data_IF_560441359718
#
_entry.id   IF_560441359718
#
_cell.length_a   1.000
_cell.length_b   1.000
_cell.length_c   1.000
_cell.angle_alpha   90.00
_cell.angle_beta   90.00
_cell.angle_gamma   90.00
#
_symmetry.space_group_name_H-M   'P 1'
#
loop_
_entity.id
_entity.type
_entity.pdbx_description
1 polymer ?
#
# COMPACT_ATOMS: atom_id res chain seq x y z
N UNK A 1 -20.48 29.59 -41.18
CA UNK A 1 -20.92 29.23 -40.06
C UNK A 1 -19.57 28.71 -38.74
N UNK A 2 -19.07 29.89 -38.44
CA UNK A 2 -18.14 29.36 -37.23
C UNK A 2 -18.87 29.33 -35.94
N UNK A 3 -19.10 28.03 -35.43
CA UNK A 3 -19.41 27.55 -34.26
C UNK A 3 -18.45 28.02 -33.14
N UNK A 4 -18.77 29.00 -32.49
CA UNK A 4 -18.19 29.49 -31.51
C UNK A 4 -18.04 28.30 -30.47
N UNK A 5 -16.90 27.65 -29.77
CA UNK A 5 -16.94 26.75 -29.00
C UNK A 5 -17.07 27.39 -27.85
N UNK A 6 -18.00 27.13 -26.93
CA UNK A 6 -18.13 27.46 -25.26
C UNK A 6 -17.03 27.87 -24.71
N UNK A 7 -16.66 28.47 -23.53
CA UNK A 7 -16.10 28.20 -22.23
C UNK A 7 -15.72 26.54 -21.69
N UNK A 8 -17.10 25.92 -21.86
CA UNK A 8 -17.15 24.87 -21.13
C UNK A 8 -17.18 24.07 -21.91
N UNK A 9 -17.22 23.68 -23.12
CA UNK A 9 -17.15 22.69 -24.42
C UNK A 9 -15.45 22.32 -24.44
N UNK A 10 -14.45 24.31 -24.77
CA UNK A 10 -13.27 24.14 -23.94
C UNK A 10 -12.54 23.28 -23.17
N UNK A 11 -13.18 23.56 -21.85
CA UNK A 11 -12.85 22.96 -20.55
C UNK A 11 -12.81 21.54 -20.89
N UNK A 12 -14.16 21.14 -21.14
CA UNK A 12 -14.69 19.38 -21.22
C UNK A 12 -13.60 18.80 -22.49
N UNK A 13 -13.23 19.67 -23.24
CA UNK A 13 -12.19 18.91 -24.56
C UNK A 13 -10.55 18.48 -23.84
N UNK A 14 -10.33 19.73 -22.56
CA UNK A 14 -8.96 20.01 -22.48
C UNK A 14 -8.84 18.65 -21.23
N UNK A 15 -10.01 18.68 -20.49
CA UNK A 15 -10.38 17.54 -19.47
C UNK A 15 -10.21 15.98 -19.87
N UNK A 16 -10.79 16.12 -21.42
CA UNK A 16 -11.12 14.63 -21.91
C UNK A 16 -10.04 14.33 -22.77
N UNK A 17 -8.72 15.46 -23.12
CA UNK A 17 -7.31 15.47 -23.67
C UNK A 17 -6.89 14.79 -22.51
N UNK A 18 -6.52 15.29 -21.53
CA UNK A 18 -6.13 15.36 -20.34
C UNK A 18 -6.07 13.86 -19.84
N UNK A 19 -7.29 12.92 -19.99
CA UNK A 19 -7.81 11.85 -19.40
C UNK A 19 -7.28 10.65 -20.41
N UNK A 20 -7.49 11.27 -21.29
CA UNK A 20 -6.76 10.10 -22.67
C UNK A 20 -5.33 9.64 -22.49
N UNK A 21 -4.62 10.70 -22.25
CA UNK A 21 -3.54 10.91 -22.06
C UNK A 21 -3.02 9.81 -20.59
N UNK A 22 -3.84 10.41 -19.89
CA UNK A 22 -2.98 9.71 -18.18
C UNK A 22 -3.39 8.24 -18.84
N UNK A 23 -4.65 7.70 -19.09
CA UNK A 23 -5.03 6.60 -19.58
C UNK A 23 -4.16 5.76 -20.21
N UNK A 24 -3.67 6.17 -21.14
CA UNK A 24 -2.36 5.77 -22.30
C UNK A 24 -1.11 5.69 -21.46
N UNK A 25 -0.74 6.47 -20.09
CA UNK A 25 0.33 5.86 -19.16
C UNK A 25 -0.02 4.85 -18.93
N UNK A 26 -1.37 4.97 -17.94
CA UNK A 26 -1.49 3.48 -17.24
C UNK A 26 -1.96 2.27 -17.88
N UNK A 27 -1.99 2.83 -19.19
CA UNK A 27 -2.45 1.15 -20.06
C UNK A 27 -0.96 0.45 -20.91
N UNK A 28 0.19 1.56 -20.21
CA UNK A 28 1.11 1.02 -20.56
C UNK A 28 2.06 -0.46 -19.80
N UNK A 29 2.10 -1.04 -21.00
CA UNK A 29 2.94 -2.63 -19.95
C UNK A 29 4.15 -3.03 -20.70
N UNK A 30 4.68 -1.95 -21.54
CA UNK A 30 6.67 -2.73 -21.78
C UNK A 30 7.42 -2.63 -20.88
N UNK A 31 6.87 -2.32 -20.27
CA UNK A 31 7.62 -2.41 -18.71
C UNK A 31 7.38 -3.68 -17.47
N UNK A 32 8.19 -4.31 -16.58
CA UNK A 32 7.74 -5.20 -15.49
C UNK A 32 7.27 -4.50 -14.63
N UNK A 33 6.36 -5.33 -13.81
CA UNK A 33 5.87 -5.11 -12.84
C UNK A 33 7.25 -4.51 -11.27
N UNK A 34 8.00 -5.38 -11.52
CA UNK A 34 9.33 -5.34 -10.49
C UNK A 34 10.68 -5.19 -11.90
N UNK A 35 11.85 -4.27 -10.90
CA UNK A 35 12.75 -4.33 -11.31
C UNK A 35 14.08 -4.55 -10.37
N UNK A 36 15.22 -4.85 -10.67
CA UNK A 36 16.38 -5.48 -10.17
C UNK A 36 16.23 -5.94 -9.06
N UNK A 37 15.20 -7.21 -9.54
CA UNK A 37 14.82 -8.47 -8.74
C UNK A 37 13.32 -7.86 -8.77
N UNK A 38 13.41 -7.00 -7.52
CA UNK A 38 12.25 -7.19 -6.22
C UNK A 38 11.56 -5.91 -6.01
N UNK A 39 12.58 -4.71 -6.56
CA UNK A 39 11.76 -3.21 -6.87
C UNK A 39 10.44 -3.19 -7.19
N UNK A 40 9.29 -2.78 -6.60
CA UNK A 40 8.11 -2.73 -7.38
C UNK A 40 8.25 -1.28 -8.19
N UNK A 41 7.89 -1.28 -9.03
CA UNK A 41 7.31 -0.43 -10.67
C UNK A 41 6.53 0.75 -9.71
N UNK A 42 6.89 1.94 -9.70
CA UNK A 42 5.82 2.88 -9.05
C UNK A 42 5.31 3.75 -10.05
N UNK A 43 5.66 3.40 -11.60
CA UNK A 43 5.25 4.22 -12.58
C UNK A 43 3.14 4.46 -12.22
N UNK A 44 2.96 3.86 -12.34
CA UNK A 44 1.46 3.63 -12.34
C UNK A 44 1.08 4.43 -11.34
N UNK A 45 1.40 3.93 -10.28
CA UNK A 45 1.18 4.75 -8.86
C UNK A 45 0.81 6.10 -8.99
N UNK A 46 2.58 6.57 -9.15
CA UNK A 46 2.79 8.13 -9.29
C UNK A 46 1.85 8.86 -10.03
N UNK A 47 1.59 8.17 -11.30
CA UNK A 47 0.53 8.63 -12.65
C UNK A 47 -0.81 9.06 -11.65
N UNK A 48 -1.59 8.21 -10.69
CA UNK A 48 -2.96 8.19 -10.52
C UNK A 48 -2.58 9.26 -9.14
N UNK A 49 -1.69 9.28 -8.31
CA UNK A 49 -1.20 10.33 -7.49
C UNK A 49 -1.10 12.00 -7.99
N UNK A 50 -0.25 12.38 -9.19
CA UNK A 50 -0.15 12.95 -9.74
C UNK A 50 -1.22 13.53 -10.30
N UNK A 51 -2.02 12.81 -10.82
CA UNK A 51 -3.16 12.87 -11.32
C UNK A 51 -4.20 13.54 -10.51
N UNK A 52 -4.64 12.66 -9.25
CA UNK A 52 -5.12 12.94 -7.96
C UNK A 52 -5.23 14.61 -7.53
N UNK A 53 -3.61 14.92 -7.42
CA UNK A 53 -3.17 16.10 -7.49
C UNK A 53 -3.23 17.16 -8.23
N UNK A 54 -4.13 17.17 -9.37
CA UNK A 54 -4.10 17.42 -10.52
C UNK A 54 -2.77 18.26 -10.81
N UNK A 55 -2.02 17.75 -11.36
CA UNK A 55 -1.08 17.65 -12.35
C UNK A 55 -1.09 18.19 -13.48
N UNK A 56 -0.59 18.82 -14.35
CA UNK A 56 -0.93 18.84 -15.62
C UNK A 56 -0.52 17.64 -16.91
N UNK A 57 -1.00 17.16 -17.39
CA UNK A 57 -0.46 16.20 -18.40
C UNK A 57 0.85 16.10 -19.02
N UNK A 58 0.98 17.24 -19.38
CA UNK A 58 2.73 17.14 -19.53
C UNK A 58 3.67 16.97 -18.80
N UNK A 59 3.72 17.07 -17.09
CA UNK A 59 3.97 17.11 -16.25
C UNK A 59 4.22 15.44 -15.53
N UNK A 60 3.23 14.82 -15.52
CA UNK A 60 2.29 13.39 -15.41
C UNK A 60 3.72 12.27 -16.53
N UNK A 61 3.42 13.22 -18.16
CA UNK A 61 4.19 12.33 -18.69
C UNK A 61 5.70 12.36 -18.79
N UNK A 62 6.36 13.93 -18.21
CA UNK A 62 7.87 14.00 -17.71
C UNK A 62 8.20 13.15 -16.89
N UNK A 63 7.31 13.28 -16.23
CA UNK A 63 7.62 12.12 -14.76
C UNK A 63 7.79 10.51 -14.86
N UNK A 64 6.88 10.25 -15.82
CA UNK A 64 6.86 8.88 -16.18
C UNK A 64 8.19 8.55 -17.38
N UNK A 65 8.45 9.54 -17.93
CA UNK A 65 9.13 9.27 -18.72
C UNK A 65 10.95 9.35 -18.26
N UNK A 66 10.94 9.64 -17.26
CA UNK A 66 12.35 10.17 -16.59
C UNK A 66 12.47 9.21 -16.02
N UNK A 67 10.75 8.22 -15.06
CA UNK A 67 11.14 7.07 -13.96
C UNK A 67 11.36 5.95 -14.39
N UNK A 68 10.91 5.67 -16.09
CA UNK A 68 11.56 4.74 -16.98
C UNK A 68 12.62 4.46 -17.03
N UNK A 69 13.44 5.78 -17.53
CA UNK A 69 14.64 6.03 -17.57
C UNK A 69 15.65 5.36 -16.64
N UNK A 70 15.37 5.95 -15.69
CA UNK A 70 15.88 5.91 -14.41
C UNK A 70 15.29 6.60 -13.27
N UNK A 71 15.00 5.44 -11.80
CA UNK A 71 14.10 5.39 -10.68
C UNK A 71 14.91 6.18 -10.14
N UNK A 72 14.25 6.97 -8.98
CA UNK A 72 15.03 6.92 -7.53
C UNK A 72 16.14 6.18 -6.86
N UNK A 73 16.42 4.63 -7.17
CA UNK A 73 17.46 4.40 -6.81
C UNK A 73 18.32 3.76 -8.09
N UNK A 74 18.30 4.54 -9.40
CA UNK A 74 19.91 4.67 -10.15
C UNK A 74 19.43 3.64 -10.65
N UNK A 75 18.12 3.19 -11.37
CA UNK A 75 18.29 2.00 -12.30
C UNK A 75 16.78 2.07 -13.46
N UNK A 76 16.86 2.04 -14.82
CA UNK A 76 15.83 2.16 -15.60
C UNK A 76 15.00 0.88 -15.42
N UNK A 77 13.59 0.84 -15.99
CA UNK A 77 12.67 -0.17 -15.68
C UNK A 77 13.21 -1.47 -16.58
N UNK A 78 12.62 -2.70 -16.08
CA UNK A 78 13.30 -3.85 -16.81
C UNK A 78 11.70 -4.25 -17.74
N UNK A 79 11.87 -4.52 -18.85
CA UNK A 79 11.15 -4.77 -19.94
C UNK A 79 9.97 -6.44 -19.24
N UNK A 80 9.18 -6.44 -19.73
CA UNK A 80 8.56 -7.58 -19.55
C UNK A 80 9.05 -9.36 -19.67
N UNK A 81 8.87 -9.87 -18.40
CA UNK A 81 9.85 -11.53 -17.96
C UNK A 81 9.07 -11.95 -18.97
N UNK A 82 9.26 -13.09 -19.45
CA UNK A 82 8.87 -14.40 -20.49
C UNK A 82 7.74 -15.14 -19.08
N UNK A 83 6.84 -16.04 -19.67
CA UNK A 83 6.02 -16.93 -18.81
C UNK A 83 6.88 -18.17 -18.90
N UNK A 84 6.77 -18.57 -17.46
CA UNK A 84 7.00 -20.24 -17.64
C UNK A 84 6.16 -21.18 -18.25
N UNK A 85 4.67 -20.43 -17.68
CA UNK A 85 3.56 -21.67 -17.48
C UNK A 85 2.32 -20.67 -17.94
N UNK A 86 1.50 -21.08 -18.61
CA UNK A 86 0.04 -20.94 -19.21
C UNK A 86 -0.90 -20.78 -17.50
N UNK A 87 -1.44 -19.53 -17.51
CA UNK A 87 -2.40 -19.55 -16.50
C UNK A 87 -3.82 -20.08 -16.03
N UNK A 88 -4.08 -20.67 -15.55
CA UNK A 88 -5.59 -21.09 -15.71
C UNK A 88 -6.43 -21.53 -14.28
N UNK A 89 -7.49 -21.10 -14.08
CA UNK A 89 -8.34 -21.50 -12.96
C UNK A 89 -7.44 -22.47 -11.73
N UNK A 90 -7.79 -23.76 -11.79
CA UNK A 90 -7.32 -25.10 -11.11
C UNK A 90 -5.86 -24.20 -11.07
N UNK A 91 -4.67 -23.81 -11.85
CA UNK A 91 -3.24 -23.62 -11.46
C UNK A 91 -2.74 -22.23 -10.69
N UNK A 92 -4.27 -21.30 -10.71
CA UNK A 92 -3.35 -19.70 -10.52
C UNK A 92 -2.91 -19.88 -8.81
N UNK A 93 -3.95 -19.93 -8.04
CA UNK A 93 -3.56 -20.14 -6.74
C UNK A 93 -2.14 -21.43 -5.97
N UNK A 94 -1.75 -22.24 -7.03
CA UNK A 94 -0.63 -23.01 -6.88
C UNK A 94 0.53 -21.87 -6.75
N UNK A 95 0.58 -20.57 -7.92
CA UNK A 95 1.55 -19.45 -7.98
C UNK A 95 1.75 -18.16 -7.21
N UNK A 96 0.72 -18.99 -5.98
CA UNK A 96 1.25 -17.45 -4.75
C UNK A 96 2.35 -17.61 -4.59
N UNK A 97 3.28 -15.90 -4.76
CA UNK A 97 3.98 -16.10 -3.91
C UNK A 97 5.44 -16.55 -4.72
N UNK A 98 5.23 -17.20 -5.79
CA UNK A 98 6.11 -17.87 -6.70
C UNK A 98 7.20 -16.61 -7.77
N UNK A 99 6.39 -15.38 -8.33
CA UNK A 99 7.16 -14.48 -8.28
C UNK A 99 7.50 -15.20 -10.11
N UNK A 100 6.10 -15.22 -10.44
CA UNK A 100 7.09 -15.51 -11.99
C UNK A 100 5.15 -15.80 -12.88
N UNK A 101 5.83 -15.82 -14.39
CA UNK A 101 4.33 -15.51 -15.30
C UNK A 101 3.69 -14.59 -14.71
N UNK A 102 3.68 -13.46 -14.68
CA UNK A 102 3.57 -11.91 -14.28
C UNK A 102 2.48 -12.09 -15.95
N UNK A 103 3.01 -12.02 -16.88
CA UNK A 103 2.21 -11.61 -18.35
C UNK A 103 0.63 -12.62 -18.43
N UNK A 104 0.92 -14.18 -18.05
CA UNK A 104 0.08 -14.96 -18.19
C UNK A 104 -1.07 -14.62 -17.14
N UNK A 105 -0.71 -14.65 -15.94
CA UNK A 105 -1.50 -14.09 -14.73
C UNK A 105 -2.38 -12.69 -14.94
N UNK A 106 -1.87 -11.60 -16.13
CA UNK A 106 -2.60 -10.74 -16.79
C UNK A 106 -3.45 -11.11 -17.32
N UNK A 107 -3.27 -11.85 -18.79
CA UNK A 107 -4.26 -12.83 -19.53
C UNK A 107 -5.17 -13.34 -18.87
N UNK A 108 -4.73 -13.65 -17.71
CA UNK A 108 -5.70 -15.10 -17.26
C UNK A 108 -6.80 -13.96 -16.20
N UNK A 109 -6.28 -12.96 -15.79
CA UNK A 109 -7.54 -12.08 -15.15
C UNK A 109 -8.06 -11.29 -16.32
N UNK A 110 -7.32 -10.75 -17.49
CA UNK A 110 -8.09 -10.36 -18.33
C UNK A 110 -9.40 -11.09 -19.18
N UNK A 111 -9.16 -12.38 -19.00
CA UNK A 111 -9.89 -13.20 -19.31
C UNK A 111 -11.05 -13.53 -18.68
N UNK A 112 -10.90 -13.61 -17.33
CA UNK A 112 -11.94 -13.81 -16.16
C UNK A 112 -12.87 -12.54 -15.90
N UNK A 113 -11.99 -10.93 -16.07
CA UNK A 113 -12.93 -10.34 -16.23
C UNK A 113 -14.14 -10.21 -16.97
N UNK A 114 -13.70 -10.29 -18.61
CA UNK A 114 -14.66 -10.24 -19.93
C UNK A 114 -15.68 -11.10 -19.90
N UNK A 115 -15.33 -12.81 -19.21
CA UNK A 115 -15.95 -13.52 -18.43
C UNK A 115 -17.25 -13.55 -17.86
N UNK A 116 -16.99 -12.54 -16.85
CA UNK A 116 -17.64 -12.87 -15.60
C UNK A 116 -17.74 -11.20 -14.46
N UNK A 117 -17.00 -10.60 -15.62
CA UNK A 117 -17.14 -9.11 -14.87
C UNK A 117 -16.41 -8.92 -13.60
N UNK A 118 -15.72 -7.60 -13.07
CA UNK A 118 -15.25 -7.28 -12.38
C UNK A 118 -15.35 -7.70 -10.70
N UNK A 119 -16.41 -7.32 -10.17
CA UNK A 119 -17.20 -7.68 -9.00
C UNK A 119 -16.83 -9.00 -9.04
N UNK A 120 -17.97 -10.15 -9.83
CA UNK A 120 -17.43 -11.51 -9.69
C UNK A 120 -16.13 -12.06 -9.24
N UNK A 121 -15.19 -11.47 -10.15
CA UNK A 121 -14.07 -11.78 -10.26
C UNK A 121 -13.18 -11.63 -8.83
N UNK A 122 -13.58 -10.27 -8.18
CA UNK A 122 -13.24 -10.05 -7.13
C UNK A 122 -13.89 -10.61 -6.04
N UNK A 123 -15.10 -10.22 -5.91
CA UNK A 123 -15.79 -11.52 -4.83
C UNK A 123 -15.05 -12.83 -4.75
N UNK A 124 -14.80 -13.80 -5.83
CA UNK A 124 -13.97 -14.77 -5.66
C UNK A 124 -12.74 -15.10 -5.84
N UNK A 125 -11.95 -14.13 -5.63
CA UNK A 125 -10.14 -14.25 -5.74
C UNK A 125 -10.32 -13.48 -4.72
N UNK A 126 -10.66 -12.64 -4.14
CA UNK A 126 -10.03 -11.72 -3.06
C UNK A 126 -10.02 -12.51 -1.45
N UNK A 127 -11.03 -13.25 -0.99
CA UNK A 127 -10.61 -14.89 -0.34
C UNK A 127 -9.75 -15.24 0.07
N UNK A 128 -8.54 -15.20 -1.36
CA UNK A 128 -7.35 -16.28 -1.10
C UNK A 128 -6.46 -15.25 -1.42
N UNK A 129 -6.60 -13.79 -2.21
CA UNK A 129 -5.49 -13.04 -1.98
C UNK A 129 -5.49 -12.06 -0.91
N UNK A 130 -6.35 -11.99 -0.14
CA UNK A 130 -6.24 -10.66 0.29
C UNK A 130 -5.36 -11.63 1.84
N UNK A 131 -5.04 -12.58 2.37
CA UNK A 131 -4.22 -12.82 3.14
C UNK A 131 -3.26 -12.28 2.93
N UNK A 132 -2.70 -12.21 1.79
CA UNK A 132 -1.24 -11.71 1.02
C UNK A 132 -0.97 -10.37 1.10
N UNK A 133 -1.68 -10.02 1.63
CA UNK A 133 -1.90 -8.06 1.06
C UNK A 133 -0.66 -7.75 1.54
N UNK A 134 0.67 -7.90 2.17
CA UNK A 134 1.43 -7.67 2.32
C UNK A 134 2.72 -7.59 1.27
N UNK A 135 2.03 -8.68 0.46
CA UNK A 135 3.44 -9.15 -0.96
C UNK A 135 3.74 -7.88 -1.16
N UNK A 136 5.25 -7.84 -1.96
CA UNK A 136 5.65 -6.58 -2.48
C UNK A 136 5.90 -5.24 -1.65
N UNK A 137 5.82 -5.64 -0.26
CA UNK A 137 5.80 -4.86 0.40
C UNK A 137 4.80 -3.50 0.85
N UNK A 138 3.51 -4.37 0.42
CA UNK A 138 1.84 -3.84 0.58
C UNK A 138 1.94 -3.43 -1.28
N UNK A 139 2.79 -3.39 -2.47
CA UNK A 139 2.56 -2.37 -3.56
C UNK A 139 1.73 -3.54 -4.69
N UNK A 140 1.10 -4.70 -4.36
CA UNK A 140 0.53 -5.60 -5.08
C UNK A 140 -1.20 -5.19 -4.62
N UNK A 141 -1.39 -4.70 -3.68
CA UNK A 141 -2.52 -4.00 -3.15
C UNK A 141 -2.59 -2.92 -3.26
N UNK A 142 -1.53 -1.97 -3.19
CA UNK A 142 -1.57 -0.45 -3.63
C UNK A 142 -2.05 -0.41 -5.27
N UNK A 143 -1.42 -1.20 -5.97
CA UNK A 143 -1.46 -1.58 -7.65
C UNK A 143 -3.36 -1.39 -7.64
N UNK A 144 -3.76 -2.78 -7.38
CA UNK A 144 -4.78 -3.02 -7.32
C UNK A 144 -6.04 -1.80 -6.55
N UNK A 145 -5.94 -1.50 -5.75
CA UNK A 145 -6.98 -0.95 -4.90
C UNK A 145 -6.99 0.85 -5.48
N UNK A 146 -5.82 1.06 -6.13
CA UNK A 146 -5.51 2.47 -6.66
C UNK A 146 -5.96 2.57 -8.16
N UNK A 147 -5.73 1.16 -8.59
CA UNK A 147 -6.38 0.74 -10.35
C UNK A 147 -7.98 0.64 -10.09
N UNK A 148 -8.49 0.14 -8.83
CA UNK A 148 -9.89 0.70 -8.48
C UNK A 148 -10.51 1.95 -8.14
N UNK A 149 -9.68 2.70 -7.50
CA UNK A 149 -9.72 3.99 -7.01
C UNK A 149 -10.49 5.02 -8.14
N UNK A 150 -9.17 4.71 -9.15
CA UNK A 150 -8.90 5.20 -10.94
C UNK A 150 -9.94 5.22 -11.65
N UNK A 151 -10.61 3.68 -11.46
CA UNK A 151 -10.90 2.43 -12.34
C UNK A 151 -10.12 2.57 -13.71
N UNK A 152 -8.98 2.13 -14.13
CA UNK A 152 -8.28 2.04 -15.24
C UNK A 152 -8.28 0.52 -15.48
N UNK A 153 -8.93 0.02 -16.20
CA UNK A 153 -8.64 -1.79 -16.68
C UNK A 153 -7.38 -2.57 -16.63
N UNK A 154 -6.49 -2.06 -17.05
CA UNK A 154 -4.99 -2.43 -16.99
C UNK A 154 -4.61 -2.64 -15.76
N UNK A 155 -4.80 -1.58 -15.03
CA UNK A 155 -4.04 -1.61 -13.63
C UNK A 155 -4.61 -2.46 -12.56
N UNK A 156 -6.23 -2.78 -12.79
CA UNK A 156 -6.93 -3.57 -12.30
C UNK A 156 -6.38 -5.00 -12.59
N UNK A 157 -6.36 -5.54 -13.80
CA UNK A 157 -5.94 -6.73 -14.05
C UNK A 157 -4.05 -7.06 -13.13
N UNK A 158 -3.46 -5.74 -13.80
CA UNK A 158 -2.04 -6.31 -13.34
C UNK A 158 -2.39 -6.30 -11.76
N UNK A 159 -3.01 -5.32 -10.71
CA UNK A 159 -3.01 -5.62 -9.53
C UNK A 159 -3.77 -6.93 -9.16
N UNK A 160 -4.64 -7.24 -9.25
CA UNK A 160 -5.10 -8.79 -9.46
C UNK A 160 -3.86 -9.73 -9.69
N UNK A 161 -3.10 -9.73 -10.94
CA UNK A 161 -1.79 -10.65 -11.28
C UNK A 161 -0.66 -10.28 -9.92
N UNK A 162 -0.64 -9.30 -9.51
CA UNK A 162 0.66 -8.54 -8.83
C UNK A 162 0.41 -9.33 -7.18
N UNK A 163 -0.85 -9.55 -6.57
CA UNK A 163 -1.45 -10.11 -5.62
C UNK A 163 -1.15 -11.49 -5.54
N UNK A 164 -1.07 -12.52 -6.70
CA UNK A 164 -1.18 -13.56 -6.97
C UNK A 164 0.77 -13.77 -6.80
N UNK A 165 1.43 -12.92 -7.42
CA UNK A 165 2.78 -13.20 -8.03
C UNK A 165 3.82 -12.87 -7.09
N UNK A 166 3.07 -11.43 -6.08
CA UNK A 166 3.83 -11.25 -4.72
C UNK A 166 3.51 -12.03 -3.34
N UNK A 167 2.21 -12.53 -3.82
CA UNK A 167 1.92 -13.07 -2.28
C UNK A 167 2.79 -13.48 -0.96
N UNK A 168 2.53 -12.75 0.43
CA UNK A 168 2.79 -13.25 1.34
C UNK A 168 1.72 -13.19 2.64
N UNK A 169 1.78 -14.01 3.00
CA UNK A 169 0.93 -14.35 3.88
C UNK A 169 0.90 -13.41 5.19
N UNK A 170 -0.34 -12.71 6.17
CA UNK A 170 -0.47 -12.47 7.15
C UNK A 170 -1.32 -12.94 7.97
N UNK A 171 -1.36 -14.90 7.18
CA UNK A 171 -1.52 -15.50 8.27
C UNK A 171 -2.99 -15.09 8.95
N UNK A 172 -3.87 -15.15 8.51
CA UNK A 172 -5.41 -14.53 8.92
C UNK A 172 -5.90 -16.19 9.98
N UNK A 173 -5.56 -17.10 9.80
CA UNK A 173 -6.30 -18.37 10.62
C UNK A 173 -5.39 -18.29 11.75
N UNK A 174 -4.54 -17.77 12.18
CA UNK A 174 -3.81 -17.94 13.63
C UNK A 174 -4.84 -16.77 14.58
N UNK A 175 -5.85 -15.85 14.12
CA UNK A 175 -6.09 -14.82 14.31
C UNK A 175 -7.66 -14.83 15.48
N UNK A 176 -7.33 -14.58 16.49
CA UNK A 176 -8.37 -14.88 17.78
C UNK A 176 -8.69 -13.57 18.23
N UNK A 177 -10.31 -13.76 18.39
CA UNK A 177 -11.02 -12.66 19.18
C UNK A 177 -10.08 -12.50 21.01
N UNK A 178 -9.93 -11.39 21.21
CA UNK A 178 -9.20 -11.45 22.54
C UNK A 178 -9.29 -9.83 23.03
N UNK A 179 -9.67 -10.19 24.38
CA UNK A 179 -9.51 -8.66 25.29
C UNK A 179 -8.03 -8.14 25.54
N UNK A 180 -7.00 -8.62 25.60
CA UNK A 180 -5.89 -8.64 25.78
C UNK A 180 -5.44 -7.78 24.56
N UNK A 181 -5.83 -7.11 23.44
CA UNK A 181 -5.48 -6.26 23.09
C UNK A 181 -7.07 -4.87 23.58
N UNK A 182 -7.35 -4.27 24.80
CA UNK A 182 -8.24 -3.84 25.19
C UNK A 182 -7.91 -2.51 24.96
N UNK A 183 -8.88 -2.46 24.07
CA UNK A 183 -9.04 -0.76 23.87
C UNK A 183 -10.64 -0.88 22.94
N UNK A 184 -11.01 0.27 23.49
CA UNK A 184 -12.38 1.09 22.70
C UNK A 184 -12.47 1.15 21.25
N UNK A 185 -11.04 1.52 20.48
CA UNK A 185 -11.18 1.90 19.08
C UNK A 185 -9.39 1.50 18.83
N UNK A 186 -9.60 1.64 17.30
CA UNK A 186 -8.32 1.29 17.05
C UNK A 186 -6.86 2.23 17.70
N UNK A 187 -6.97 3.16 17.75
CA UNK A 187 -5.99 4.17 18.55
C UNK A 187 -6.25 3.50 20.39
N UNK A 188 -6.68 3.32 20.79
CA UNK A 188 -6.89 2.83 21.95
C UNK A 188 -6.25 1.32 22.27
N UNK A 189 -6.29 0.47 21.31
CA UNK A 189 -5.72 -0.94 21.35
C UNK A 189 -4.34 -0.85 20.53
N UNK A 190 -4.10 0.47 19.78
CA UNK A 190 -2.47 0.41 19.33
C UNK A 190 -1.80 0.77 20.87
N UNK A 191 -2.34 1.82 21.44
CA UNK A 191 -1.84 2.35 22.76
C UNK A 191 -1.66 0.79 23.49
N UNK A 192 -2.36 -0.06 23.86
CA UNK A 192 -2.29 -1.17 24.78
C UNK A 192 -1.24 -1.75 24.10
N UNK A 193 -1.38 -2.04 22.95
CA UNK A 193 -0.21 -2.87 22.20
C UNK A 193 0.89 -2.59 22.70
N UNK A 194 1.40 -0.73 22.39
CA UNK A 194 2.64 -0.67 22.65
C UNK A 194 3.44 -0.59 24.47
N UNK A 195 1.62 -0.79 24.83
CA UNK A 195 2.57 -0.89 26.84
C UNK A 195 2.58 -2.42 27.03
N UNK A 196 2.22 -2.95 26.43
CA UNK A 196 2.31 -4.38 26.53
C UNK A 196 3.82 -4.56 26.02
N UNK A 197 4.02 -4.14 25.17
CA UNK A 197 5.65 -4.64 24.53
C UNK A 197 6.69 -3.97 25.42
N UNK A 198 6.28 -2.81 25.90
CA UNK A 198 6.83 -1.93 26.58
C UNK A 198 7.20 -2.43 28.24
N UNK A 199 6.20 -3.44 28.38
CA UNK A 199 6.22 -3.98 30.10
C UNK A 199 7.20 -5.50 29.87
N UNK A 200 7.51 -6.01 29.04
CA UNK A 200 8.96 -6.75 28.38
C UNK A 200 9.34 -6.62 27.20
N UNK A 201 10.19 -5.60 27.21
CA UNK A 201 10.98 -4.90 26.53
C UNK A 201 12.32 -6.03 25.48
N UNK A 202 12.71 -6.69 27.05
CA UNK A 202 13.85 -7.64 26.57
C UNK A 202 13.57 -9.18 25.68
N UNK A 203 12.22 -9.73 25.78
CA UNK A 203 11.53 -10.68 25.31
C UNK A 203 11.66 -9.70 24.03
N UNK A 204 10.63 -8.90 23.55
CA UNK A 204 10.06 -8.49 21.96
C UNK A 204 11.15 -7.86 21.52
N UNK A 205 12.61 -7.59 21.87
CA UNK A 205 13.95 -7.11 21.20
C UNK A 205 14.40 -8.36 20.87
N UNK A 206 14.32 -9.39 21.79
CA UNK A 206 15.11 -11.13 21.47
C UNK A 206 14.48 -11.63 20.27
N UNK A 207 13.00 -11.61 20.54
CA UNK A 207 11.89 -12.08 19.35
C UNK A 207 12.19 -11.46 18.12
N UNK A 208 12.46 -10.02 17.85
CA UNK A 208 12.94 -9.33 16.97
C UNK A 208 14.05 -9.55 16.00
N UNK A 209 15.56 -9.36 17.04
CA UNK A 209 16.35 -9.80 16.61
C UNK A 209 16.05 -11.24 15.64
N UNK A 210 16.02 -12.53 16.49
CA UNK A 210 15.96 -14.23 15.87
C UNK A 210 15.05 -13.53 14.61
N UNK A 211 14.05 -12.89 14.56
CA UNK A 211 13.47 -12.46 13.22
C UNK A 211 14.29 -12.00 12.00
N UNK A 212 14.99 -10.84 12.77
CA UNK A 212 15.73 -10.03 11.67
C UNK A 212 16.89 -10.87 10.98
N UNK A 213 17.77 -12.08 12.01
CA UNK A 213 18.72 -12.56 11.92
C UNK A 213 18.31 -13.83 10.97
N UNK A 214 16.93 -13.97 10.69
CA UNK A 214 16.52 -15.09 9.69
C UNK A 214 16.75 -16.34 10.47
N UNK A 215 16.78 -16.35 11.93
CA UNK A 215 16.83 -17.58 13.40
C UNK A 215 15.71 -18.10 13.37
N UNK A 216 14.64 -17.35 12.98
CA UNK A 216 13.28 -18.19 12.99
C UNK A 216 11.88 -17.91 11.50
N UNK A 217 11.06 -18.63 11.62
CA UNK A 217 10.46 -19.13 10.28
C UNK A 217 10.78 -18.98 8.70
N UNK A 218 11.93 -19.49 8.53
CA UNK A 218 12.82 -19.33 7.27
C UNK A 218 11.71 -20.31 6.39
N UNK A 219 11.34 -21.38 6.92
CA UNK A 219 10.51 -22.45 6.36
C UNK A 219 8.93 -21.98 6.31
N UNK A 220 8.76 -21.30 7.27
CA UNK A 220 7.05 -21.03 7.62
C UNK A 220 6.56 -19.69 6.58
N UNK A 221 7.75 -18.92 6.42
CA UNK A 221 7.19 -17.80 5.46
C UNK A 221 7.08 -18.46 3.82
N UNK A 222 7.52 -19.63 3.64
CA UNK A 222 7.13 -19.56 2.29
C UNK A 222 7.74 -18.37 1.01
N UNK A 223 7.82 -17.67 1.35
CA UNK A 223 8.53 -16.39 0.64
C UNK A 223 9.64 -16.80 -0.09
N UNK A 224 9.68 -15.66 -1.64
CA UNK A 224 10.42 -16.09 -2.67
C UNK A 224 11.92 -15.74 -1.93
N UNK A 225 13.18 -16.96 -2.35
CA UNK A 225 14.51 -16.46 -2.07
C UNK A 225 14.92 -15.35 -2.29
N UNK A 226 14.21 -14.56 -3.57
CA UNK A 226 14.70 -13.16 -3.71
C UNK A 226 14.16 -11.81 -2.83
N UNK A 227 13.77 -11.85 -1.90
CA UNK A 227 13.24 -11.49 -0.45
C UNK A 227 14.39 -11.11 0.13
N UNK A 228 15.48 -11.99 0.40
CA UNK A 228 16.51 -12.23 1.48
C UNK A 228 17.62 -10.81 0.91
N UNK A 229 17.49 -10.65 -0.32
CA UNK A 229 18.36 -8.88 -0.70
C UNK A 229 17.34 -7.75 -0.60
N UNK A 230 16.55 -8.14 -0.15
CA UNK A 230 15.35 -7.01 0.67
C UNK A 230 16.08 -6.27 1.92
N UNK A 231 16.57 -7.19 2.53
CA UNK A 231 16.41 -7.24 4.20
C UNK A 231 15.03 -6.71 4.49
N UNK A 232 13.99 -5.44 3.93
CA UNK A 232 12.96 -4.86 4.44
C UNK A 232 11.91 -6.40 4.28
N UNK A 233 11.68 -6.87 3.20
CA UNK A 233 10.26 -7.16 2.68
C UNK A 233 10.74 -8.52 3.32
N UNK A 234 11.84 -9.25 3.60
CA UNK A 234 12.07 -10.83 4.22
C UNK A 234 11.58 -10.78 5.17
N UNK A 235 12.66 -9.34 6.22
CA UNK A 235 11.98 -9.41 7.92
C UNK A 235 10.51 -9.09 8.32
N UNK A 236 9.75 -8.41 7.13
CA UNK A 236 8.06 -8.17 7.49
C UNK A 236 7.81 -9.89 7.45
N UNK A 237 8.28 -10.25 5.97
CA UNK A 237 7.73 -12.13 5.70
C UNK A 237 8.04 -12.61 7.24
N UNK A 238 9.34 -12.61 7.52
CA UNK A 238 9.46 -13.49 8.50
C UNK A 238 8.55 -12.92 10.00
N UNK A 239 8.42 -11.96 10.27
CA UNK A 239 7.64 -11.69 11.43
C UNK A 239 6.30 -12.60 11.21
N UNK A 240 5.69 -11.94 9.96
CA UNK A 240 4.40 -12.84 9.64
C UNK A 240 4.15 -13.99 10.48
N UNK A 241 5.22 -14.62 9.58
CA UNK A 241 5.57 -16.30 9.58
C UNK A 241 5.88 -17.06 11.41
N UNK A 242 6.47 -16.02 11.59
CA UNK A 242 6.62 -16.72 12.93
C UNK A 242 5.52 -16.12 14.04
N UNK A 243 4.49 -15.32 13.83
CA UNK A 243 3.62 -14.91 14.61
C UNK A 243 4.03 -14.15 15.76
N UNK A 244 3.15 -13.33 16.45
CA UNK A 244 3.10 -13.07 17.80
C UNK A 244 1.74 -12.77 18.57
N UNK A 245 1.46 -13.14 19.79
CA UNK A 245 0.25 -12.80 20.51
C UNK A 245 -0.55 -12.03 20.47
N UNK A 246 -0.32 -10.61 20.27
CA UNK A 246 -0.21 -9.61 19.90
C UNK A 246 -0.76 -9.34 18.44
N UNK A 247 0.06 -9.64 17.81
CA UNK A 247 -0.57 -9.73 15.97
C UNK A 247 -1.69 -10.65 15.95
N UNK A 248 -1.89 -11.62 16.52
CA UNK A 248 -3.06 -12.75 16.54
C UNK A 248 -4.13 -12.13 17.01
N UNK A 249 -4.03 -11.04 18.28
CA UNK A 249 -4.86 -10.67 18.66
C UNK A 249 -6.04 -9.96 18.20
N UNK A 250 -7.58 -9.99 18.27
CA UNK A 250 -8.52 -9.23 17.39
C UNK A 250 -9.39 -8.31 17.98
N UNK A 251 -9.50 -6.83 18.47
CA UNK A 251 -9.76 -6.27 19.21
C UNK A 251 -11.67 -6.60 18.61
N UNK A 252 -12.45 -6.61 20.06
CA UNK A 252 -13.66 -6.49 19.58
C UNK A 252 -14.83 -5.83 18.95
N UNK A 253 -13.99 -4.19 18.65
CA UNK A 253 -14.37 -3.04 18.01
C UNK A 253 -14.23 -3.63 16.41
N UNK A 254 -13.07 -4.57 16.21
CA UNK A 254 -13.32 -4.88 14.35
C UNK A 254 -14.36 -5.96 14.36
N UNK A 255 -14.71 -6.84 15.15
CA UNK A 255 -15.97 -7.73 15.19
C UNK A 255 -17.25 -6.60 15.17
N UNK A 256 -17.32 -5.75 15.94
CA UNK A 256 -18.79 -5.49 16.66
C UNK A 256 -19.32 -4.00 15.30
N UNK A 257 -17.65 -3.44 15.41
CA UNK A 257 -18.29 -1.79 14.67
C UNK A 257 -19.02 -2.12 13.78
N UNK A 258 -19.53 -1.03 12.80
CA UNK A 258 -20.02 -1.08 11.50
C UNK A 258 -18.45 -0.62 10.58
N UNK A 259 -18.34 -0.70 9.26
CA UNK A 259 -17.29 -1.19 8.79
C UNK A 259 -16.62 -0.13 8.62
N UNK A 260 -17.73 1.34 8.79
CA UNK A 260 -17.39 3.03 7.82
C UNK A 260 -16.70 2.97 9.24
N UNK A 261 -16.86 3.35 10.28
CA UNK A 261 -16.29 3.15 11.55
C UNK A 261 -15.09 3.18 11.75
N UNK A 262 -15.26 1.52 11.10
CA UNK A 262 -13.70 0.74 11.73
C UNK A 262 -12.70 1.46 10.55
N UNK A 263 -12.94 1.68 9.07
CA UNK A 263 -12.38 2.00 8.17
C UNK A 263 -11.75 4.13 8.61
N UNK A 264 -12.62 4.63 9.40
CA UNK A 264 -11.93 5.99 9.87
C UNK A 264 -11.00 5.43 10.99
N UNK A 265 -11.54 4.66 11.76
CA UNK A 265 -10.23 4.46 13.31
C UNK A 265 -9.43 4.38 12.38
N UNK A 266 -9.27 3.24 11.99
CA UNK A 266 -8.08 2.69 11.40
C UNK A 266 -7.04 3.87 10.53
N UNK A 267 -7.60 4.50 9.66
CA UNK A 267 -6.89 5.72 8.82
C UNK A 267 -6.95 7.36 10.00
N UNK A 268 -7.38 7.31 11.01
CA UNK A 268 -6.42 7.75 11.89
C UNK A 268 -5.38 7.13 12.97
N UNK A 269 -5.22 5.96 12.94
CA UNK A 269 -4.88 5.43 13.93
C UNK A 269 -3.14 5.13 12.95
N UNK A 270 -3.29 4.92 11.61
CA UNK A 270 -1.96 5.09 10.73
C UNK A 270 -1.64 6.28 10.54
N UNK A 271 -2.55 7.28 10.46
CA UNK A 271 -2.08 8.88 10.37
C UNK A 271 -1.38 9.01 11.72
N UNK A 272 -1.55 8.81 12.90
CA UNK A 272 -1.08 9.05 14.23
C UNK A 272 0.65 7.58 14.35
N UNK A 273 0.54 6.84 13.69
CA UNK A 273 2.03 6.11 13.76
C UNK A 273 3.05 6.23 13.08
N UNK A 274 2.40 7.41 11.18
CA UNK A 274 3.01 7.69 10.95
C UNK A 274 4.18 9.55 11.32
N UNK A 275 3.29 10.13 12.19
CA UNK A 275 3.48 11.42 12.89
C UNK A 275 4.13 11.13 14.01
N UNK A 276 4.33 9.70 14.78
CA UNK A 276 5.09 9.11 15.70
C UNK A 276 6.58 8.96 15.01
N UNK A 277 6.85 8.72 13.70
CA UNK A 277 8.09 9.06 13.27
C UNK A 277 7.78 9.40 11.68
N UNK A 278 7.36 10.73 11.94
CA UNK A 278 7.55 12.23 10.60
C UNK A 278 8.20 11.31 9.64
N UNK A 279 8.67 11.18 8.08
CA UNK A 279 8.96 10.64 7.16
C UNK A 279 9.68 9.32 6.93
N UNK A 280 8.98 8.34 8.35
CA UNK A 280 8.69 6.98 7.91
C UNK A 280 9.00 6.59 6.93
N UNK A 281 9.85 5.90 5.74
CA UNK A 281 9.46 5.55 4.80
C UNK A 281 8.19 3.75 4.70
N UNK A 282 8.77 3.05 6.15
CA UNK A 282 8.12 2.15 6.15
C UNK A 282 6.66 2.07 6.34
N UNK A 283 6.07 3.23 7.47
CA UNK A 283 5.05 3.78 8.07
C UNK A 283 4.15 3.85 6.78
N UNK A 284 4.91 5.14 6.34
CA UNK A 284 4.07 5.84 5.08
C UNK A 284 2.99 4.78 3.96
N UNK A 285 3.85 3.29 4.05
CA UNK A 285 3.10 2.05 3.23
C UNK A 285 1.83 1.96 3.92
N UNK A 286 1.79 1.91 5.43
CA UNK A 286 0.47 2.13 6.08
C UNK A 286 -0.37 2.72 5.31
N UNK A 287 -0.41 3.67 5.32
CA UNK A 287 -1.11 5.09 4.76
C UNK A 287 -1.93 4.63 3.59
N UNK A 288 -0.45 4.30 2.20
CA UNK A 288 -0.80 4.33 1.08
C UNK A 288 -1.99 2.59 0.88
N UNK A 289 -1.25 1.82 1.51
CA UNK A 289 -1.99 0.37 1.42
C UNK A 289 -3.43 0.54 2.06
N UNK A 290 -3.52 1.06 3.36
CA UNK A 290 -4.90 1.43 3.95
C UNK A 290 -6.12 2.11 2.84
N UNK A 291 -5.70 2.60 2.01
CA UNK A 291 -6.46 3.66 1.16
C UNK A 291 -7.09 2.29 -0.13
N UNK A 292 -5.83 1.44 -0.11
CA UNK A 292 -6.19 0.77 -1.20
C UNK A 292 -6.73 -0.45 -0.64
N UNK A 293 -6.52 -0.57 0.27
CA UNK A 293 -7.50 -2.11 1.35
C UNK A 293 -9.27 -1.82 1.49
N UNK A 294 -9.38 -0.33 1.89
CA UNK A 294 -11.03 0.01 2.05
C UNK A 294 -11.53 0.24 0.28
N UNK A 295 -10.75 0.46 -0.81
CA UNK A 295 -11.50 0.47 -2.20
C UNK A 295 -11.52 -1.15 -2.52
N UNK A 296 -10.78 -1.70 -2.05
CA UNK A 296 -10.81 -3.21 -2.54
C UNK A 296 -11.97 -3.74 -1.42
N UNK A 297 -12.33 -3.71 -0.52
CA UNK A 297 -13.27 -4.23 0.32
C UNK A 297 -14.40 -3.45 0.29
N UNK A 298 -14.42 -2.35 -0.51
CA UNK A 298 -15.87 -1.47 -1.03
C UNK A 298 -16.72 -2.31 -2.10
N UNK A 299 -16.02 -3.12 -2.70
CA UNK A 299 -16.18 -3.89 -4.17
C UNK A 299 -16.74 -5.45 -3.32
N UNK A 300 -16.54 -6.06 -2.22
CA UNK A 300 -16.84 -6.97 -1.67
C UNK A 300 -18.33 -7.47 -0.79
N UNK A 301 -18.66 -8.27 -0.64
CA UNK A 301 -19.80 -8.37 0.57
C UNK A 301 -19.32 -8.15 2.03
N UNK A 302 -20.02 -7.63 2.77
CA UNK A 302 -19.65 -7.29 4.45
C UNK A 302 -19.11 -8.35 4.95
N UNK A 303 -19.25 -9.16 5.23
CA UNK A 303 -18.01 -10.63 5.13
C UNK A 303 -16.67 -10.65 5.00
N UNK A 304 -16.63 -10.83 3.69
CA UNK A 304 -15.56 -10.66 2.95
C UNK A 304 -14.71 -9.04 3.13
N UNK A 305 -15.40 -8.35 3.08
CA UNK A 305 -15.02 -6.91 3.78
C UNK A 305 -14.58 -7.12 5.24
N UNK A 306 -15.21 -7.30 6.18
CA UNK A 306 -14.62 -7.71 7.62
C UNK A 306 -13.28 -8.33 7.96
N UNK A 307 -13.35 -9.71 6.48
CA UNK A 307 -11.84 -10.52 6.74
C UNK A 307 -10.62 -9.21 6.07
N UNK A 308 -10.78 -8.51 5.09
CA UNK A 308 -9.72 -7.07 4.70
C UNK A 308 -9.52 -6.22 5.77
N UNK A 309 -10.31 -6.00 6.71
CA UNK A 309 -10.09 -5.41 7.29
C UNK A 309 -9.02 -5.55 9.06
N UNK A 310 -9.60 -7.19 9.05
CA UNK A 310 -8.78 -8.27 9.96
C UNK A 310 -7.48 -8.69 9.58
N UNK A 311 -7.15 -8.86 7.79
CA UNK A 311 -6.04 -9.00 7.63
C UNK A 311 -5.19 -7.60 7.63
N UNK A 312 -5.35 -6.58 7.24
CA UNK A 312 -5.11 -5.68 7.84
C UNK A 312 -4.40 -5.29 9.17
N UNK A 313 -5.23 -5.05 10.09
CA UNK A 313 -4.82 -5.24 11.23
C UNK A 313 -3.77 -5.81 11.96
N UNK A 314 -3.83 -7.48 11.45
CA UNK A 314 -2.51 -8.72 11.97
C UNK A 314 -1.68 -7.89 10.62
N UNK A 315 -1.56 -7.71 9.73
CA UNK A 315 -0.47 -7.47 8.45
C UNK A 315 0.07 -5.82 9.27
N UNK A 316 -0.53 -5.19 9.28
CA UNK A 316 0.19 -3.30 10.11
C UNK A 316 0.94 -4.24 11.38
N UNK A 317 0.55 -4.68 12.58
CA UNK A 317 1.46 -4.82 13.49
C UNK A 317 2.36 -5.98 13.06
N UNK A 318 2.39 -6.72 12.29
CA UNK A 318 3.62 -7.55 11.66
C UNK A 318 5.02 -6.58 10.84
N UNK A 319 4.17 -5.62 9.99
CA UNK A 319 4.87 -4.50 10.02
C UNK A 319 5.82 -3.71 10.67
N UNK A 320 4.92 -3.40 11.55
CA UNK A 320 5.49 -2.53 12.98
C UNK A 320 6.29 -3.20 13.82
N UNK A 321 6.37 -4.65 13.98
CA UNK A 321 7.24 -5.55 14.63
C UNK A 321 8.05 -5.90 13.87
N UNK A 322 8.00 -6.09 12.74
CA UNK A 322 9.50 -6.50 11.90
C UNK A 322 10.79 -5.46 11.78
N UNK A 323 10.36 -4.35 12.57
CA UNK A 323 11.75 -3.36 13.15
C UNK A 323 12.73 -3.64 14.32
N UNK A 324 11.37 -4.27 14.97
CA UNK A 324 12.37 -4.63 16.40
C UNK A 324 12.07 -3.17 16.93
N UNK A 325 11.00 -1.74 16.77
CA UNK A 325 11.40 -0.87 17.47
C UNK A 325 9.51 -0.31 17.11
N UNK A 326 9.32 0.04 18.07
CA UNK A 326 7.81 0.82 17.61
C UNK A 326 7.76 1.89 18.83
N UNK A 327 7.00 2.93 17.99
CA UNK A 327 7.15 4.43 19.08
C UNK A 327 6.48 3.59 20.55
N UNK A 328 6.51 4.12 21.82
CA UNK A 328 5.84 4.25 22.94
C UNK A 328 4.97 4.45 22.89
N UNK A 329 3.93 3.89 24.02
CA UNK A 329 2.53 3.94 24.47
C UNK A 329 2.42 5.32 24.31
N UNK A 330 3.20 5.87 24.73
CA UNK A 330 3.25 7.62 26.06
C UNK A 330 3.18 8.47 24.86
N UNK A 331 4.21 7.84 23.48
CA UNK A 331 4.11 9.19 22.31
C UNK A 331 2.45 8.67 21.28
N UNK A 332 2.09 7.69 21.18
CA UNK A 332 0.81 7.49 20.70
C UNK A 332 -0.27 8.40 21.41
N UNK A 333 -0.06 8.66 22.75
CA UNK A 333 -1.22 9.05 24.10
C UNK A 333 -1.07 10.26 23.64
N UNK A 334 0.15 10.89 23.67
CA UNK A 334 0.27 12.80 23.35
C UNK A 334 -0.24 12.95 22.29
N UNK A 335 0.03 11.96 20.99
CA UNK A 335 -0.31 12.46 19.48
C UNK A 335 -1.78 12.33 19.69
N UNK A 336 -2.28 11.57 20.39
CA UNK A 336 -4.04 11.00 20.02
C UNK A 336 -4.41 12.34 20.43
N UNK A 337 -3.93 12.77 21.79
CA UNK A 337 -4.57 13.86 22.61
C UNK A 337 -4.25 14.93 21.53
N UNK A 338 -2.98 15.52 20.88
CA UNK A 338 -3.15 16.61 20.35
C UNK A 338 -4.24 16.93 18.76
N UNK A 339 -4.48 15.64 18.30
CA UNK A 339 -4.84 15.48 16.86
C UNK A 339 -6.87 15.39 17.00
N UNK A 340 -6.87 14.73 18.54
CA UNK A 340 -8.30 14.02 18.45
C UNK A 340 -9.43 15.18 18.22
N UNK A 341 -9.91 15.34 17.21
CA UNK A 341 -11.16 16.12 17.10
C UNK A 341 -10.48 17.51 16.48
N UNK A 342 -9.58 17.90 16.67
CA UNK A 342 -9.37 19.04 15.88
C UNK A 342 -9.23 18.88 14.06
N UNK A 343 -9.88 19.97 13.50
CA UNK A 343 -10.30 20.19 12.42
C UNK A 343 -9.65 21.83 11.69
N UNK A 344 -9.49 21.72 10.79
CA UNK A 344 -9.05 22.66 9.84
C UNK A 344 -10.01 23.82 9.43
N UNK A 345 -10.08 24.98 9.49
CA UNK A 345 -11.18 25.38 8.29
C UNK A 345 -10.92 25.37 6.70
N UNK A 346 -11.36 25.04 6.34
CA UNK A 346 -11.03 24.95 4.89
C UNK A 346 -11.11 26.04 4.37
N UNK A 347 -11.49 27.19 4.94
CA UNK A 347 -11.82 28.43 3.97
C UNK A 347 -10.58 29.37 4.42
N UNK A 348 -9.45 28.73 5.42
CA UNK A 348 -8.39 29.52 5.58
C UNK A 348 -7.68 29.82 5.26
N UNK A 349 -6.80 31.42 4.77
CA UNK A 349 -5.87 31.22 3.60
C UNK A 349 -4.70 30.52 3.88
N UNK A 350 -4.39 30.26 4.92
CA UNK A 350 -3.21 29.99 5.63
C UNK A 350 -2.97 28.41 5.42
N UNK A 351 -4.46 27.56 5.64
CA UNK A 351 -4.58 25.88 5.31
C UNK A 351 -4.60 25.91 3.56
N UNK A 352 -5.05 26.74 2.99
CA UNK A 352 -5.11 26.56 1.09
C UNK A 352 -3.63 26.51 0.87
N UNK A 353 -3.05 27.98 1.54
CA UNK A 353 -1.65 27.88 1.17
C UNK A 353 -0.44 26.87 1.57
N UNK A 354 -0.87 26.06 2.67
CA UNK A 354 -0.13 24.96 2.69
C UNK A 354 -0.61 23.98 2.17
N UNK A 355 -1.34 23.77 2.16
CA UNK A 355 -2.05 22.10 0.81
C UNK A 355 -1.10 22.88 -0.38
N UNK A 356 -1.47 24.15 -0.78
CA UNK A 356 -0.89 24.17 -2.13
C UNK A 356 0.63 23.89 -1.76
N UNK A 357 1.51 24.48 -1.10
CA UNK A 357 2.38 24.35 -0.78
C UNK A 357 2.50 22.84 -1.09
N UNK A 358 2.41 22.01 -0.49
CA UNK A 358 3.08 20.52 0.17
C UNK A 358 2.02 20.12 -1.40
N UNK A 359 1.46 20.42 -1.98
CA UNK A 359 1.09 19.17 -3.26
C UNK A 359 2.18 20.19 -4.62
N UNK A 360 2.76 21.66 -4.53
CA UNK A 360 3.57 21.93 -5.57
C UNK A 360 4.47 20.98 -5.46
N UNK A 361 5.13 20.95 -4.18
CA UNK A 361 6.68 19.96 -3.72
C UNK A 361 6.48 18.56 -4.06
N UNK A 362 4.88 18.02 -3.63
CA UNK A 362 4.49 16.70 -4.10
C UNK A 362 4.78 16.65 -5.48
N UNK A 363 4.37 17.67 -6.88
CA UNK A 363 4.16 17.12 -7.61
C UNK A 363 5.95 17.86 -8.74
N UNK A 364 6.54 18.31 -7.71
CA UNK A 364 7.90 18.30 -8.24
C UNK A 364 9.26 16.72 -7.90
N UNK A 365 8.65 16.45 -6.52
CA UNK A 365 9.29 15.07 -6.25
C UNK A 365 9.75 14.13 -7.09
N UNK A 366 10.59 13.33 -7.01
CA UNK A 366 11.51 12.72 -7.40
C UNK A 366 11.12 11.76 -6.87
N UNK A 367 11.37 11.84 -5.52
CA UNK A 367 10.64 10.44 -4.54
C UNK A 367 9.15 9.71 -4.81
N UNK A 368 8.90 9.11 -5.32
CA UNK A 368 6.92 8.39 -5.86
C UNK A 368 6.36 8.29 -4.58
N UNK A 369 6.95 7.89 -3.59
CA UNK A 369 6.14 7.77 -1.94
C UNK A 369 5.77 9.13 -1.69
N UNK A 370 6.02 10.43 -1.87
CA UNK A 370 5.18 11.47 -1.49
C UNK A 370 4.59 12.10 -1.91
N UNK A 371 4.09 12.05 -3.55
CA UNK A 371 2.96 12.08 -4.17
C UNK A 371 1.69 11.41 -3.54
N UNK A 372 2.18 10.08 -3.44
CA UNK A 372 1.07 9.23 -2.77
C UNK A 372 0.43 9.44 -1.49
N UNK A 373 1.36 9.68 -0.64
CA UNK A 373 1.01 10.00 0.63
C UNK A 373 -0.15 11.33 0.58
N UNK A 374 0.68 12.68 -0.30
CA UNK A 374 -0.18 13.60 -0.22
C UNK A 374 -1.35 13.41 -0.97
N UNK A 375 -1.84 12.65 -1.68
CA UNK A 375 -2.93 12.53 -2.44
C UNK A 375 -4.16 11.43 -1.75
N UNK A 376 -3.20 10.65 -0.84
CA UNK A 376 -4.47 10.02 -0.03
C UNK A 376 -4.83 10.34 1.38
N UNK A 377 -3.50 11.34 1.66
CA UNK A 377 -3.98 12.62 2.55
C UNK A 377 -4.75 13.35 2.90
N UNK A 378 -5.17 14.09 1.38
CA UNK A 378 -5.81 15.05 0.88
C UNK A 378 -7.17 14.52 0.73
N UNK A 379 -7.40 13.42 0.33
CA UNK A 379 -8.75 12.61 0.45
C UNK A 379 -9.59 12.44 1.99
N UNK A 380 -8.17 11.79 2.40
CA UNK A 380 -8.68 12.13 4.06
C UNK A 380 -9.01 13.10 4.55
N UNK A 381 -8.37 14.52 4.37
CA UNK A 381 -8.54 15.26 4.87
C UNK A 381 -9.93 15.97 4.37
N UNK A 382 -10.63 16.17 3.54
CA UNK A 382 -11.71 16.26 2.67
C UNK A 382 -12.68 15.50 3.07
N UNK A 383 -12.46 14.12 3.61
CA UNK A 383 -13.78 13.24 3.53
C UNK A 383 -14.29 13.31 5.14
N UNK A 384 -13.08 14.01 6.04
CA UNK A 384 -13.42 13.72 7.19
C UNK A 384 -13.71 15.07 7.67
N UNK A 385 -13.91 15.76 6.67
CA UNK A 385 -14.46 16.90 7.57
C UNK A 385 -13.48 18.15 8.20
N UNK A 386 -12.52 17.90 7.58
CA UNK A 386 -10.66 18.47 7.25
C UNK A 386 -10.30 18.50 8.79
N UNK A 387 -10.03 17.15 9.42
CA UNK A 387 -9.13 16.85 10.31
C UNK A 387 -7.58 17.00 10.61
N UNK A 388 -7.33 17.73 10.83
CA UNK A 388 -5.98 18.18 10.80
C UNK A 388 -5.03 17.10 10.76
N UNK A 389 -4.77 16.16 11.27
CA UNK A 389 -4.18 15.16 11.51
C UNK A 389 -3.58 14.77 9.99
N UNK A 390 -4.16 14.99 9.07
CA UNK A 390 -4.21 13.90 7.28
C UNK A 390 -3.20 15.41 7.14
N UNK A 391 -3.44 17.03 7.20
CA UNK A 391 -2.67 17.92 6.67
C UNK A 391 -1.38 17.72 7.30
N UNK A 392 -1.11 17.39 8.70
CA UNK A 392 -0.37 17.43 9.20
C UNK A 392 0.27 16.13 8.56
N UNK A 393 0.19 14.96 8.45
CA UNK A 393 1.09 13.72 7.47
C UNK A 393 1.10 14.31 6.29
N UNK A 394 0.87 14.78 5.91
CA UNK A 394 1.03 15.37 4.22
C UNK A 394 2.31 16.19 4.25
N UNK A 395 2.67 16.94 5.27
CA UNK A 395 3.50 17.25 5.41
C UNK A 395 4.98 16.93 5.54
N UNK A 396 5.06 15.23 5.95
CA UNK A 396 6.06 14.77 6.57
C UNK A 396 6.72 14.09 5.57
N UNK A 397 7.33 14.63 4.43
CA UNK A 397 7.55 13.48 3.43
C UNK A 397 9.25 12.98 3.48
N UNK A 398 8.76 11.73 3.03
CA UNK A 398 9.94 10.34 3.44
C UNK A 398 10.83 10.93 2.49
N UNK A 399 12.42 10.12 1.96
CA UNK A 399 13.47 10.14 1.28
C UNK A 399 13.71 8.66 1.19
N UNK A 400 14.15 9.10 -0.41
CA UNK A 400 15.14 7.12 -0.94
C UNK A 400 15.67 6.42 -0.39
N UNK A 401 14.99 5.46 1.00
CA UNK A 401 15.70 4.39 1.15
C UNK A 401 17.04 3.88 0.62
N UNK A 402 18.29 4.01 1.10
CA UNK A 402 19.48 3.35 0.76
C UNK A 402 18.97 1.62 0.37
N UNK A 403 19.79 1.45 -0.74
CA UNK A 403 19.87 0.19 -1.06
C UNK A 403 20.64 -0.33 -0.27
N UNK A 404 20.63 -2.13 0.34
CA UNK A 404 21.43 -2.97 0.73
C UNK A 404 22.62 -3.30 -0.62
N UNK A 405 23.96 -3.30 0.39
CA UNK A 405 25.00 -4.18 -0.78
C UNK A 405 24.46 -5.21 -1.58
N UNK A 406 23.06 -6.05 -1.42
CA UNK A 406 23.14 -7.39 -2.06
C UNK A 406 22.31 -6.84 -3.36
N UNK A 407 21.81 -5.48 -3.35
CA UNK A 407 21.40 -4.49 -4.88
C UNK A 407 22.50 -4.87 -6.18
N UNK A 408 23.35 -4.64 -5.53
CA UNK A 408 24.65 -4.55 -6.64
C UNK A 408 24.97 -5.89 -7.24
N UNK A 409 24.79 -6.75 -6.72
CA UNK A 409 25.47 -8.18 -7.52
C UNK A 409 24.02 -8.53 -8.55
N UNK A 410 25.30 -9.09 -9.73
CA UNK A 410 24.38 -9.39 -11.16
C UNK A 410 23.51 -10.54 -11.37
N UNK A 411 22.32 -10.71 -12.26
CA UNK A 411 22.04 -12.16 -12.06
C UNK A 411 23.03 -13.47 -12.81
N UNK A 412 23.40 -12.65 -13.81
CA UNK A 412 24.64 -14.18 -13.74
C UNK A 412 25.59 -14.72 -13.09
N UNK A 413 25.91 -14.31 -11.85
CA UNK A 413 26.19 -14.77 -11.42
C UNK A 413 25.41 -15.52 -9.73
N UNK A 414 24.46 -16.07 -10.18
CA UNK A 414 23.12 -16.61 -9.43
C UNK A 414 22.71 -17.84 -10.06
N UNK A 415 23.17 -18.59 -9.93
CA UNK A 415 22.65 -20.02 -10.49
C UNK A 415 21.10 -20.46 -10.29
N UNK A 416 20.87 -21.19 -11.47
CA UNK A 416 19.07 -21.20 -11.70
C UNK A 416 18.44 -21.70 -10.81
#
# INVERSE_FOLDING_TARGET
MNTVISASERTADVCQNRRERIDALLADASHHIEFNGHLSNHNKHAVVALAGLNASAGRIEEYYRQYVQETTYGYGLEPKRPSRVAVTHENCLSLLGQRTSFSSLCEFFDGEIARHGLRAVLVEWMPALMPGWVGAFTHATIHLGWGLDYGHPRMITEGLAYMVFSWVSCHPQRQRVSDQVSGNNAIESLIAVADMLEQDPVAFQAWAARVQNGQIAPKKAQCHPELKRSGLQYRIAMALAEGHPLMDAVPGWLVSEPLEDIWLQLHYCVAIIYLARPGDFVNLHLITSLHAMEEIAARLPQTQSRSVVRCFWQGMLGVLFSGGDIPASATFADLHVRWQGVTDNADAPDIHANWQTVIDAAIAEAEEHNPKLVYVAQKLWQRTGYQSVYRAAANCFTTTPELPPSFDELEADRGM
#
